data_IF_597813536968
#
_entry.id   IF_597813536968
#
_cell.length_a   1.000
_cell.length_b   1.000
_cell.length_c   1.000
_cell.angle_alpha   90.00
_cell.angle_beta   90.00
_cell.angle_gamma   90.00
#
_symmetry.space_group_name_H-M   'P 1'
#
loop_
_entity.id
_entity.type
_entity.pdbx_description
1 polymer ?
#
# COMPACT_ATOMS: atom_id res chain seq x y z
N UNK A 1 18.02 -3.85 3.37
CA UNK A 1 17.69 -3.15 4.28
C UNK A 1 16.62 -3.89 4.58
N UNK A 2 16.54 -3.67 6.46
CA UNK A 2 15.68 -4.73 7.09
C UNK A 2 13.99 -4.22 6.74
N UNK A 3 12.91 -5.07 6.62
CA UNK A 3 11.68 -4.97 5.95
C UNK A 3 10.70 -3.82 6.92
N UNK A 4 11.46 -3.46 8.21
CA UNK A 4 10.52 -2.68 8.86
C UNK A 4 11.18 -0.66 8.60
N UNK A 5 12.75 -1.30 8.05
CA UNK A 5 12.97 0.15 7.80
C UNK A 5 12.52 0.94 6.37
N UNK A 6 12.69 -0.26 5.61
CA UNK A 6 12.14 -0.28 4.18
C UNK A 6 10.48 0.44 4.48
N UNK A 7 9.64 -0.03 4.71
CA UNK A 7 8.18 0.29 5.80
C UNK A 7 8.35 1.87 5.73
N UNK A 8 9.12 2.65 6.64
CA UNK A 8 9.48 3.84 7.40
C UNK A 8 9.93 4.44 5.80
N UNK A 9 10.78 4.22 5.47
CA UNK A 9 11.14 5.14 4.39
C UNK A 9 10.33 5.52 2.88
N UNK A 10 9.10 4.20 2.80
CA UNK A 10 7.71 4.57 2.14
C UNK A 10 6.95 4.88 2.66
N UNK A 11 6.99 5.17 3.47
CA UNK A 11 5.95 6.46 3.99
C UNK A 11 6.40 7.86 4.14
N UNK A 12 8.13 8.12 4.76
CA UNK A 12 8.56 9.36 4.02
C UNK A 12 8.46 9.75 2.98
N UNK A 13 8.82 8.99 1.94
CA UNK A 13 8.42 9.15 0.14
C UNK A 13 7.60 9.52 -0.04
N UNK A 14 5.98 9.06 0.80
CA UNK A 14 4.84 9.28 -0.04
C UNK A 14 4.26 10.67 0.71
N UNK A 15 5.42 11.39 1.93
CA UNK A 15 5.41 12.51 2.50
C UNK A 15 5.74 13.83 1.87
N UNK A 16 6.43 13.21 0.36
CA UNK A 16 7.14 14.31 -0.16
C UNK A 16 6.45 14.65 -1.61
N UNK A 17 6.73 15.50 -2.28
CA UNK A 17 5.86 15.93 -3.87
C UNK A 17 6.67 14.39 -4.73
N UNK A 18 5.60 14.01 -5.70
CA UNK A 18 4.38 14.43 -5.95
C UNK A 18 3.03 13.71 -5.42
N UNK A 19 3.40 13.22 -4.15
CA UNK A 19 2.35 12.43 -3.00
C UNK A 19 1.53 13.09 -2.59
N UNK A 20 1.71 14.52 -2.35
CA UNK A 20 1.04 15.60 -1.61
C UNK A 20 0.63 16.61 -2.39
N UNK A 21 -0.72 17.27 -2.23
CA UNK A 21 -1.61 18.43 -2.75
C UNK A 21 -1.15 19.39 -2.14
N UNK A 22 -0.70 19.42 -0.57
CA UNK A 22 0.02 20.19 -0.12
C UNK A 22 0.97 20.75 -0.69
N UNK A 23 1.73 22.19 -0.76
CA UNK A 23 3.48 22.63 -0.98
C UNK A 23 4.23 22.38 0.25
N UNK A 24 3.94 22.66 1.60
CA UNK A 24 4.45 22.74 2.86
C UNK A 24 3.61 21.78 4.04
N UNK A 25 3.10 21.26 3.70
CA UNK A 25 2.55 19.96 4.30
C UNK A 25 1.70 18.42 3.88
N UNK A 26 1.19 17.31 4.34
CA UNK A 26 0.57 16.41 3.64
C UNK A 26 -0.78 16.57 3.39
N UNK A 27 -1.06 16.59 2.15
CA UNK A 27 -3.03 16.39 2.40
C UNK A 27 -3.28 15.48 0.80
N UNK A 28 -3.43 14.71 0.68
CA UNK A 28 -4.06 13.93 -0.05
C UNK A 28 -5.32 13.20 -0.69
N UNK A 29 -6.41 13.81 -0.50
CA UNK A 29 -7.64 13.80 -0.32
C UNK A 29 -7.85 12.59 -1.47
N UNK A 30 -8.89 11.60 -1.55
CA UNK A 30 -9.49 10.84 -2.39
C UNK A 30 -9.32 11.57 -3.73
N UNK A 31 -9.69 10.46 -4.75
CA UNK A 31 -8.91 10.85 -6.36
C UNK A 31 -8.47 12.26 -6.56
N UNK A 32 -7.64 12.71 -5.94
CA UNK A 32 -6.95 14.16 -5.87
C UNK A 32 -5.61 13.27 -7.18
N UNK A 33 -4.79 14.04 -8.20
CA UNK A 33 -3.71 14.04 -8.40
C UNK A 33 -2.88 13.59 -7.79
N UNK A 34 -2.67 14.00 -6.47
CA UNK A 34 -1.52 13.55 -5.54
C UNK A 34 -2.53 11.54 -4.89
N UNK A 35 -3.18 11.41 -4.59
CA UNK A 35 -4.09 10.16 -4.45
C UNK A 35 -3.63 9.30 -5.62
N UNK A 36 -4.03 9.70 -7.06
CA UNK A 36 -3.49 8.91 -7.96
C UNK A 36 -2.32 8.58 -8.28
N UNK A 37 -0.91 10.09 -8.00
CA UNK A 37 0.07 9.46 -7.88
C UNK A 37 1.10 8.41 -6.67
N UNK A 38 0.38 8.40 -5.55
CA UNK A 38 0.20 7.36 -4.36
C UNK A 38 -0.11 6.03 -4.68
N UNK A 39 -1.23 6.34 -5.60
CA UNK A 39 -1.38 4.68 -6.16
C UNK A 39 -0.66 4.29 -6.80
N UNK A 40 -0.07 5.19 -7.71
CA UNK A 40 0.60 4.68 -9.07
C UNK A 40 2.22 3.75 -8.38
N UNK A 41 2.63 4.81 -7.31
CA UNK A 41 3.68 4.59 -6.26
C UNK A 41 3.63 3.28 -5.35
N UNK A 42 2.48 3.16 -4.98
CA UNK A 42 2.53 1.76 -3.96
C UNK A 42 2.16 0.56 -4.84
N UNK A 43 1.38 0.71 -5.87
CA UNK A 43 1.04 -0.42 -7.03
C UNK A 43 2.65 -1.05 -7.22
N UNK A 44 3.67 -0.31 -8.04
CA UNK A 44 4.88 -0.39 -8.07
C UNK A 44 5.34 -1.10 -6.68
N UNK A 45 5.29 -0.70 -5.80
CA UNK A 45 6.26 -1.83 -4.27
C UNK A 45 5.42 -2.79 -4.27
N UNK A 46 4.02 -3.32 -4.50
CA UNK A 46 3.04 -4.37 -4.51
C UNK A 46 3.58 -4.91 -5.35
N UNK A 47 4.01 -4.77 -6.43
CA UNK A 47 4.24 -5.74 -7.56
C UNK A 47 5.56 -6.23 -7.80
N UNK A 48 6.70 -5.48 -6.96
CA UNK A 48 7.94 -5.67 -6.39
C UNK A 48 8.08 -6.71 -5.62
N UNK A 49 6.92 -6.66 -4.22
CA UNK A 49 7.06 -7.72 -3.65
C UNK A 49 6.53 -9.08 -4.37
N UNK A 50 5.52 -9.00 -5.25
CA UNK A 50 5.33 -10.15 -5.74
C UNK A 50 3.29 -10.21 -5.98
N UNK A 51 2.84 -8.99 -5.78
CA UNK A 51 1.83 -9.10 -5.55
C UNK A 51 1.07 -8.98 -7.09
N UNK A 52 0.02 -9.26 -7.48
CA UNK A 52 -0.56 -9.36 -8.94
C UNK A 52 -1.63 -7.65 -8.53
N UNK A 53 -1.81 -6.64 -8.98
CA UNK A 53 -2.07 -5.76 -8.86
C UNK A 53 -3.32 -4.94 -9.63
N UNK A 54 -4.48 -4.54 -8.70
CA UNK A 54 -4.95 -4.19 -9.37
C UNK A 54 -5.94 -2.80 -8.76
N UNK A 55 -7.12 -1.89 -9.42
CA UNK A 55 -7.95 -1.17 -9.02
C UNK A 55 -9.36 -1.66 -9.04
N UNK A 56 -10.06 -1.85 -7.81
CA UNK A 56 -11.66 -2.47 -7.73
C UNK A 56 -12.78 -1.02 -8.34
N UNK A 57 -13.38 -1.23 -8.58
CA UNK A 57 -14.66 -0.84 -8.82
C UNK A 57 -14.79 0.75 -7.99
N UNK A 58 -14.83 0.21 -6.80
CA UNK A 58 -14.26 1.67 -5.67
C UNK A 58 -13.41 2.32 -5.76
N UNK A 59 -12.42 1.75 -6.50
CA UNK A 59 -11.06 2.60 -6.44
C UNK A 59 -10.16 2.34 -5.54
N UNK A 60 -10.28 1.58 -4.88
CA UNK A 60 -9.11 1.00 -4.05
C UNK A 60 -8.22 0.44 -4.79
N UNK A 61 -6.97 0.79 -4.67
CA UNK A 61 -5.35 -0.15 -4.82
C UNK A 61 -5.85 -1.90 -4.05
N UNK A 62 -5.60 -2.50 -5.09
CA UNK A 62 -5.38 -3.92 -4.32
C UNK A 62 -4.41 -4.75 -4.66
N UNK A 63 -3.38 -5.23 -3.90
CA UNK A 63 -2.14 -6.28 -4.04
C UNK A 63 -2.65 -7.35 -4.16
N UNK A 64 -2.81 -8.37 -4.94
CA UNK A 64 -3.18 -9.50 -4.64
C UNK A 64 -1.69 -11.24 -4.24
N UNK A 65 -1.65 -11.89 -3.54
CA UNK A 65 -0.74 -12.71 -3.48
C UNK A 65 -1.05 -13.97 -3.46
N UNK A 66 -0.91 -15.23 -4.65
CA UNK A 66 -1.94 -16.31 -4.34
C UNK A 66 -0.53 -17.04 -3.85
N UNK A 67 -2.02 -17.87 -2.88
CA UNK A 67 -1.62 -18.64 -2.06
C UNK A 67 -1.39 -20.68 -2.91
N UNK A 68 -1.77 -21.52 -2.34
CA UNK A 68 -1.40 -22.94 -2.67
C UNK A 68 -2.88 -23.35 -2.64
N UNK A 69 -3.80 -23.31 -2.62
CA UNK A 69 -5.20 -23.30 -2.26
C UNK A 69 -6.41 -22.40 -2.56
N UNK A 70 -7.69 -22.74 -2.56
CA UNK A 70 -8.89 -21.95 -3.16
C UNK A 70 -9.44 -21.02 -1.99
N UNK A 71 -8.94 -20.96 -1.02
CA UNK A 71 -9.47 -19.85 0.14
C UNK A 71 -9.80 -18.91 0.24
N UNK A 72 -10.61 -18.14 1.02
CA UNK A 72 -11.01 -17.03 0.91
C UNK A 72 -9.37 -16.31 1.41
N UNK A 73 -9.36 -15.28 0.45
CA UNK A 73 -7.63 -14.54 1.02
C UNK A 73 -8.42 -14.01 2.45
N UNK A 74 -7.08 -13.83 3.43
CA UNK A 74 -6.72 -12.92 4.39
C UNK A 74 -6.34 -11.17 4.23
N UNK A 75 -7.37 -10.64 4.25
CA UNK A 75 -7.37 -8.95 3.75
C UNK A 75 -6.57 -8.43 4.96
N UNK A 76 -5.60 -7.72 4.96
CA UNK A 76 -4.43 -6.61 5.21
C UNK A 76 -4.94 -5.44 4.98
N UNK A 77 -5.00 -4.18 5.17
CA UNK A 77 -5.38 -3.01 4.73
C UNK A 77 -5.19 -2.09 6.02
N UNK A 78 -5.25 -0.59 5.16
CA UNK A 78 -5.68 0.69 5.88
C UNK A 78 -5.64 1.92 4.73
N UNK A 79 -5.85 3.06 4.81
CA UNK A 79 -6.80 3.82 4.52
C UNK A 79 -5.05 4.56 3.50
N UNK A 80 -5.32 5.20 2.51
CA UNK A 80 -3.84 5.69 1.82
C UNK A 80 -4.29 7.31 1.13
N UNK A 81 -5.78 7.89 1.51
CA UNK A 81 -5.91 9.39 1.73
C UNK A 81 -5.40 9.88 3.26
N UNK A 82 -5.29 11.19 2.96
CA UNK A 82 -5.21 12.19 4.04
C UNK A 82 -5.92 13.13 4.32
N UNK A 83 -5.84 13.62 5.62
CA UNK A 83 -6.45 14.91 6.15
C UNK A 83 -5.41 16.15 5.47
N UNK A 84 -5.91 17.17 5.78
CA UNK A 84 -4.74 18.24 5.88
C UNK A 84 -3.64 18.51 6.97
N UNK A 85 -2.56 18.96 6.65
CA UNK A 85 -1.46 18.85 7.60
C UNK A 85 -1.18 17.19 8.38
N UNK A 86 -1.37 16.22 7.84
CA UNK A 86 -1.68 14.53 8.23
C UNK A 86 0.04 14.53 8.75
N UNK A 87 -0.09 13.42 9.49
CA UNK A 87 1.43 12.65 9.60
C UNK A 87 1.06 11.66 8.75
N UNK A 88 3.00 11.23 8.02
CA UNK A 88 3.37 10.67 7.09
C UNK A 88 3.18 9.10 7.26
N UNK A 89 2.50 8.38 8.55
CA UNK A 89 2.23 7.09 8.86
C UNK A 89 0.59 6.72 8.95
N UNK A 90 -0.01 7.58 9.28
CA UNK A 90 -1.67 7.30 9.41
C UNK A 90 -2.33 7.02 7.96
N UNK A 91 -2.80 5.73 7.93
CA UNK A 91 -2.79 5.01 7.09
C UNK A 91 -1.67 4.48 6.09
N UNK A 92 -0.67 4.97 5.46
CA UNK A 92 0.36 4.35 4.94
C UNK A 92 0.79 3.42 5.41
N UNK A 93 1.49 3.36 6.60
CA UNK A 93 2.22 2.73 7.43
C UNK A 93 1.33 1.15 7.90
N UNK A 94 0.56 1.25 7.75
CA UNK A 94 -0.73 -0.59 7.72
C UNK A 94 -0.78 -1.06 6.31
N UNK A 95 -0.52 0.05 5.25
CA UNK A 95 -0.52 -0.64 3.43
C UNK A 95 1.20 -1.22 3.80
N UNK A 96 2.20 -0.37 4.13
CA UNK A 96 3.47 -0.68 3.79
C UNK A 96 3.90 -1.69 5.20
N UNK A 97 3.54 -2.28 5.99
CA UNK A 97 3.86 -2.74 6.61
C UNK A 97 3.15 -4.71 6.27
N UNK A 98 1.75 -4.54 5.56
CA UNK A 98 0.99 -5.61 4.93
C UNK A 98 1.88 -5.99 3.81
N UNK A 99 2.74 -5.21 2.82
CA UNK A 99 3.68 -5.59 1.32
C UNK A 99 4.77 -5.36 2.11
N UNK A 100 5.21 -5.60 2.89
CA UNK A 100 6.53 -6.22 3.63
C UNK A 100 6.29 -7.37 4.06
N UNK A 101 5.62 -7.72 4.67
CA UNK A 101 5.15 -8.81 4.99
C UNK A 101 4.88 -10.13 4.13
N UNK A 102 4.24 -9.60 2.71
CA UNK A 102 4.08 -10.50 2.16
C UNK A 102 5.75 -10.49 1.09
N UNK A 103 6.47 -9.35 0.89
CA UNK A 103 7.76 -9.52 0.57
C UNK A 103 8.70 -10.30 1.07
N UNK A 104 8.42 -10.46 2.75
CA UNK A 104 9.27 -11.36 2.71
C UNK A 104 9.16 -12.60 2.52
N UNK A 105 7.36 -13.30 2.27
CA UNK A 105 7.26 -14.98 2.10
C UNK A 105 7.74 -14.85 0.44
N UNK A 106 8.06 -14.14 -0.69
CA UNK A 106 7.58 -14.11 -2.22
C UNK A 106 9.63 -14.11 -1.94
N UNK A 107 10.37 -13.36 -1.12
CA UNK A 107 11.85 -13.28 -1.16
C UNK A 107 12.40 -15.15 -0.47
N UNK A 108 11.67 -15.36 0.55
CA UNK A 108 11.56 -16.93 0.70
C UNK A 108 11.13 -17.76 -0.41
N UNK A 109 9.83 -17.39 -0.77
CA UNK A 109 9.48 -18.35 -2.20
C UNK A 109 8.46 -19.36 -1.34
N UNK A 110 7.98 -18.46 -0.46
CA UNK A 110 6.65 -19.53 0.38
C UNK A 110 5.61 -19.04 -0.05
N UNK A 111 4.65 -19.70 -0.09
CA UNK A 111 3.10 -19.84 -0.04
C UNK A 111 2.28 -20.11 0.94
N UNK A 112 1.45 -19.52 1.00
CA UNK A 112 0.32 -19.65 2.29
C UNK A 112 -0.57 -20.87 1.14
N UNK A 113 -1.79 -21.47 2.46
CA UNK A 113 -2.62 -21.88 2.31
C UNK A 113 -3.79 -21.29 1.89
N UNK A 114 -3.92 -20.14 1.95
CA UNK A 114 -4.83 -19.19 1.28
C UNK A 114 -4.21 -17.81 0.57
N UNK A 115 -4.64 -17.17 -0.06
CA UNK A 115 -4.02 -15.86 -0.30
C UNK A 115 -4.22 -14.48 0.04
N UNK A 116 -3.01 -13.72 0.48
CA UNK A 116 -3.08 -12.38 1.04
C UNK A 116 -3.35 -11.52 -0.14
N UNK A 117 -4.61 -10.87 0.35
CA UNK A 117 -4.99 -8.98 -0.51
C UNK A 117 -4.23 -7.82 0.52
N UNK A 118 -3.57 -7.34 -0.47
CA UNK A 118 -3.33 -5.96 0.61
C UNK A 118 -4.26 -4.16 -0.02
N UNK A 119 -4.83 -4.15 1.20
CA UNK A 119 -6.07 -3.33 0.46
C UNK A 119 -5.40 -1.60 0.88
N UNK A 120 -5.58 -0.65 0.17
CA UNK A 120 -5.09 0.56 -0.13
C UNK A 120 -6.56 1.17 0.08
N UNK A 121 -7.54 1.63 1.39
CA UNK A 121 -8.42 2.38 0.87
C UNK A 121 -8.39 3.30 0.42
N UNK A 122 -9.22 4.01 -0.13
CA UNK A 122 -9.62 5.16 -0.94
C UNK A 122 -9.68 6.60 0.06
N UNK A 123 -10.58 6.12 0.88
CA UNK A 123 -11.06 7.14 2.03
C UNK A 123 -11.99 6.52 2.99
N UNK A 124 -11.30 6.83 4.33
CA UNK A 124 -11.20 6.68 5.60
C UNK A 124 -11.63 7.47 6.62
#
# INVERSE_FOLDING_TARGET
>A
MVSGARAVERCDRLGLPPYSDSADGLYRAYLTPAYAASQQLVARWMAQAGLAVRIDAAGNLVGRYEGTGDGPPLIVGSHLDSVRDAGRYDGPLGIMLGIECVAALHDAGERLRFPIEIYAFGDE
#
